data_IF_698788092299
#
_entry.id   IF_698788092299
#
_cell.length_a   1.000
_cell.length_b   1.000
_cell.length_c   1.000
_cell.angle_alpha   90.00
_cell.angle_beta   90.00
_cell.angle_gamma   90.00
#
_symmetry.space_group_name_H-M   'P 1'
#
loop_
_entity.id
_entity.type
_entity.pdbx_description
1 polymer ?
#
# COMPACT_ATOMS: atom_id res chain seq x y z
N UNK A 1 1.00 -12.63 11.06
CA UNK A 1 0.96 -13.79 10.53
C UNK A 1 -0.72 -13.19 8.68
N UNK A 2 0.48 -12.68 7.92
CA UNK A 2 -0.49 -11.73 6.56
C UNK A 2 0.69 -12.02 5.56
N UNK A 3 0.82 -13.21 5.24
CA UNK A 3 2.17 -13.53 4.05
C UNK A 3 1.45 -14.64 3.04
N UNK A 4 0.12 -14.84 3.51
CA UNK A 4 -0.53 -15.87 2.67
C UNK A 4 -1.12 -15.90 1.45
N UNK A 5 -1.48 -14.15 1.18
CA UNK A 5 -2.52 -14.03 0.01
C UNK A 5 -1.72 -13.85 -1.54
N UNK A 6 -0.91 -13.48 -1.45
CA UNK A 6 0.09 -13.74 -2.92
C UNK A 6 0.89 -14.36 -2.48
N UNK A 7 1.60 -15.70 -2.12
CA UNK A 7 2.30 -16.70 -2.20
C UNK A 7 2.22 -17.77 -3.48
N UNK A 8 2.85 -17.61 -4.28
CA UNK A 8 2.88 -18.18 -5.20
C UNK A 8 1.90 -17.63 -6.63
N UNK A 9 1.71 -16.22 -6.56
CA UNK A 9 1.28 -15.37 -7.34
C UNK A 9 2.09 -14.42 -8.52
N UNK A 10 2.10 -14.68 -9.71
CA UNK A 10 2.89 -14.02 -10.69
C UNK A 10 2.64 -12.62 -10.97
N UNK A 11 3.01 -11.63 -10.75
CA UNK A 11 2.64 -10.38 -10.84
C UNK A 11 3.39 -9.98 -12.36
N UNK A 12 4.40 -10.35 -12.23
CA UNK A 12 5.55 -9.73 -13.21
C UNK A 12 5.81 -9.75 -14.39
N UNK A 13 5.15 -8.99 -15.32
CA UNK A 13 4.99 -9.38 -16.89
C UNK A 13 6.55 -9.82 -17.38
N UNK A 14 6.34 -10.49 -18.27
CA UNK A 14 7.71 -10.67 -19.14
C UNK A 14 9.15 -9.58 -19.34
N UNK A 15 9.94 -9.86 -19.18
CA UNK A 15 10.82 -8.96 -19.25
C UNK A 15 11.01 -8.64 -20.74
N UNK A 16 11.48 -7.37 -21.32
CA UNK A 16 11.92 -6.91 -23.17
C UNK A 16 13.06 -7.91 -23.36
N UNK A 17 13.75 -8.74 -22.82
CA UNK A 17 14.87 -9.79 -23.14
C UNK A 17 14.34 -10.96 -23.66
N UNK A 18 12.89 -11.05 -22.95
CA UNK A 18 11.52 -11.84 -23.56
C UNK A 18 11.16 -12.04 -24.87
N UNK A 19 11.67 -10.37 -25.54
CA UNK A 19 10.96 -10.75 -26.78
C UNK A 19 9.58 -9.49 -26.56
N UNK A 20 9.52 -8.67 -27.75
CA UNK A 20 8.67 -7.21 -27.98
C UNK A 20 7.45 -8.06 -28.61
N UNK A 21 7.32 -9.39 -28.54
CA UNK A 21 6.04 -10.19 -29.16
C UNK A 21 5.28 -9.93 -27.89
N UNK A 22 5.49 -10.12 -26.25
CA UNK A 22 5.04 -9.77 -25.16
C UNK A 22 4.38 -8.64 -24.88
N UNK A 23 4.50 -7.74 -25.37
CA UNK A 23 4.40 -6.42 -25.93
C UNK A 23 3.65 -5.41 -26.77
N UNK A 24 2.38 -4.63 -26.25
CA UNK A 24 1.40 -4.36 -27.37
C UNK A 24 1.64 -2.99 -27.48
N UNK A 25 1.25 -2.41 -28.70
CA UNK A 25 1.07 -1.16 -28.72
C UNK A 25 -0.84 -0.45 -28.90
N UNK A 26 -1.54 -1.35 -27.88
CA UNK A 26 -2.50 -1.49 -27.82
C UNK A 26 -2.87 -1.18 -25.90
N UNK A 27 -3.62 -2.17 -25.52
CA UNK A 27 -4.37 -2.03 -24.08
C UNK A 27 -3.59 -3.44 -23.13
N UNK A 28 -2.99 -4.62 -24.47
CA UNK A 28 -2.56 -5.69 -23.72
C UNK A 28 -2.98 -6.83 -23.58
N UNK A 29 -4.22 -6.94 -24.56
CA UNK A 29 -5.42 -7.48 -24.59
C UNK A 29 -5.27 -8.66 -25.94
N UNK A 30 -6.11 -9.85 -25.73
CA UNK A 30 -5.62 -10.53 -26.78
C UNK A 30 -6.26 -9.92 -28.48
N UNK A 31 -5.80 -10.05 -29.46
CA UNK A 31 -6.07 -9.37 -30.61
C UNK A 31 -5.35 -8.15 -30.95
N UNK A 32 -5.16 -7.79 -30.03
CA UNK A 32 -4.09 -6.33 -30.30
C UNK A 32 -3.07 -6.48 -30.98
N UNK A 33 -2.62 -4.95 -31.25
CA UNK A 33 -1.03 -4.92 -32.15
C UNK A 33 -0.02 -5.25 -31.18
N UNK A 34 1.05 -5.97 -31.35
CA UNK A 34 2.21 -6.69 -31.17
C UNK A 34 3.01 -5.52 -31.63
N UNK A 35 4.19 -5.41 -30.21
CA UNK A 35 5.57 -4.54 -30.80
C UNK A 35 6.32 -5.30 -31.46
N UNK A 36 6.01 -6.60 -31.99
CA UNK A 36 7.65 -7.45 -32.35
C UNK A 36 7.31 -7.12 -33.78
N UNK A 37 8.85 -6.82 -34.21
CA UNK A 37 8.84 -6.53 -36.02
C UNK A 37 8.13 -5.08 -35.77
N UNK A 38 7.62 -4.19 -35.22
CA UNK A 38 7.12 -2.84 -35.52
C UNK A 38 8.00 -1.81 -35.90
N UNK A 39 8.00 -1.21 -36.75
CA UNK A 39 8.99 -0.12 -37.36
C UNK A 39 10.04 0.77 -36.42
N UNK A 40 8.85 1.02 -35.31
CA UNK A 40 9.28 2.08 -33.95
C UNK A 40 9.66 1.69 -32.60
N UNK A 41 9.95 0.25 -32.65
CA UNK A 41 9.98 -0.22 -31.71
C UNK A 41 11.74 -1.35 -32.00
N UNK A 42 12.43 -1.63 -30.74
CA UNK A 42 13.61 -2.31 -30.79
C UNK A 42 13.76 -2.56 -29.74
N UNK A 43 14.73 -4.33 -29.18
CA UNK A 43 14.96 -4.56 -28.45
C UNK A 43 16.21 -4.09 -28.29
N UNK A 44 17.18 -3.38 -27.18
CA UNK A 44 18.68 -2.53 -26.67
C UNK A 44 18.86 -3.71 -26.37
N UNK A 45 20.43 -4.07 -26.72
CA UNK A 45 20.84 -5.17 -25.83
C UNK A 45 22.15 -4.36 -24.78
N UNK A 46 22.52 -4.54 -23.46
CA UNK A 46 23.72 -3.84 -23.00
C UNK A 46 23.69 -2.60 -22.83
N UNK A 47 22.60 -1.95 -22.74
CA UNK A 47 21.97 -0.54 -22.25
C UNK A 47 22.93 -0.38 -21.06
N UNK A 48 24.08 0.67 -20.94
CA UNK A 48 24.53 0.98 -19.56
C UNK A 48 24.12 1.10 -18.42
N UNK A 49 22.21 1.38 -18.22
CA UNK A 49 21.49 2.10 -17.57
C UNK A 49 20.30 0.99 -17.17
N UNK A 50 20.07 0.39 -18.44
CA UNK A 50 18.97 -0.67 -17.96
C UNK A 50 19.23 -2.34 -18.51
N UNK A 51 20.44 -2.26 -18.94
CA UNK A 51 21.02 -3.81 -19.19
C UNK A 51 19.86 -3.64 -20.66
N UNK A 52 19.40 -4.95 -21.22
CA UNK A 52 18.26 -5.39 -22.10
C UNK A 52 16.54 -4.44 -21.99
N UNK A 53 17.04 -3.69 -22.73
CA UNK A 53 15.57 -2.72 -22.80
C UNK A 53 14.57 -2.62 -24.10
N UNK A 54 13.63 -1.73 -23.79
CA UNK A 54 12.70 -1.74 -25.37
C UNK A 54 13.12 0.53 -25.38
N UNK A 55 13.67 0.21 -26.64
CA UNK A 55 13.49 1.69 -27.61
C UNK A 55 12.64 1.82 -28.34
N UNK A 56 12.02 3.12 -28.04
CA UNK A 56 10.47 2.99 -28.97
C UNK A 56 10.84 5.07 -29.79
N UNK A 57 10.22 5.09 -31.06
CA UNK A 57 10.64 6.28 -31.55
C UNK A 57 8.99 6.44 -31.29
N UNK A 58 8.45 7.25 -30.66
CA UNK A 58 6.94 8.06 -30.40
C UNK A 58 6.81 8.05 -32.10
N UNK A 59 5.47 7.50 -32.07
CA UNK A 59 4.84 8.01 -33.43
C UNK A 59 3.41 8.76 -33.36
N UNK A 60 2.69 8.69 -32.02
CA UNK A 60 1.29 9.10 -31.96
C UNK A 60 1.89 10.47 -30.70
N UNK A 61 0.48 11.22 -30.51
CA UNK A 61 1.04 11.83 -29.50
C UNK A 61 0.65 11.20 -28.29
N UNK A 62 0.06 10.12 -27.72
CA UNK A 62 0.01 9.23 -26.92
C UNK A 62 0.93 7.98 -27.38
N UNK A 63 1.63 7.46 -27.02
CA UNK A 63 1.90 6.24 -27.30
C UNK A 63 1.88 5.06 -26.17
N UNK A 64 1.21 4.22 -26.45
CA UNK A 64 0.58 3.36 -25.27
C UNK A 64 1.48 2.23 -25.15
N UNK A 65 2.11 1.41 -24.28
CA UNK A 65 2.69 0.44 -24.38
C UNK A 65 2.19 -0.71 -23.08
N UNK A 66 1.33 -1.73 -23.33
CA UNK A 66 0.70 -2.80 -22.18
C UNK A 66 1.76 -3.89 -22.64
N UNK A 67 1.45 -4.51 -21.42
CA UNK A 67 2.21 -6.28 -21.27
C UNK A 67 0.96 -6.90 -21.43
N UNK A 68 1.14 -8.32 -22.77
CA UNK A 68 0.53 -8.96 -22.90
C UNK A 68 0.37 -10.36 -21.74
N UNK A 69 0.38 -10.00 -20.51
CA UNK A 69 0.45 -9.88 -19.06
C UNK A 69 -1.20 -9.99 -18.13
N UNK A 70 -1.92 -11.16 -17.95
CA UNK A 70 -2.91 -10.66 -17.32
C UNK A 70 -2.84 -10.55 -15.82
N UNK A 71 -2.20 -9.91 -15.30
CA UNK A 71 -2.24 -9.43 -13.91
C UNK A 71 -3.22 -9.36 -12.56
N UNK A 72 -3.18 -10.71 -11.98
CA UNK A 72 -4.70 -10.47 -11.08
C UNK A 72 -4.39 -9.65 -10.11
N UNK A 73 -5.52 -8.73 -9.92
CA UNK A 73 -5.97 -8.04 -9.09
C UNK A 73 -7.18 -8.62 -7.80
N UNK A 74 -7.00 -8.53 -6.35
CA UNK A 74 -7.21 -9.54 -5.77
C UNK A 74 -8.00 -8.23 -4.29
N UNK A 75 -9.04 -8.39 -4.34
CA UNK A 75 -9.55 -7.59 -3.31
C UNK A 75 -8.39 -7.66 -1.60
N UNK A 76 -8.39 -6.08 -1.40
CA UNK A 76 -7.02 -5.91 -0.11
C UNK A 76 -5.68 -5.81 -0.32
N UNK A 77 -5.52 -6.70 -1.93
CA UNK A 77 -4.24 -6.30 -2.57
C UNK A 77 -3.59 -4.62 -3.19
N UNK A 78 -2.67 -4.18 -2.98
CA UNK A 78 -2.08 -3.23 -3.47
C UNK A 78 -0.67 -3.62 -4.08
N UNK A 79 -0.72 -3.05 -5.53
CA UNK A 79 0.59 -3.63 -6.07
C UNK A 79 1.09 -2.30 -6.89
N UNK A 80 2.08 -2.35 -6.83
CA UNK A 80 2.48 -1.03 -7.43
C UNK A 80 3.59 -1.55 -8.63
N UNK A 81 3.46 -0.40 -10.05
CA UNK A 81 3.60 -0.73 -11.26
C UNK A 81 4.81 0.43 -11.34
N UNK A 82 5.82 0.28 -11.84
CA UNK A 82 7.31 0.88 -12.15
C UNK A 82 7.76 0.45 -13.10
N UNK A 83 8.85 1.60 -13.39
CA UNK A 83 9.72 1.32 -14.53
C UNK A 83 10.75 2.59 -14.46
N UNK A 84 11.75 2.44 -15.12
CA UNK A 84 12.60 3.90 -15.59
C UNK A 84 12.76 4.11 -17.07
N UNK A 85 12.47 5.18 -17.51
CA UNK A 85 12.73 5.54 -18.70
C UNK A 85 13.94 6.63 -19.03
N UNK A 86 14.43 6.75 -19.84
CA UNK A 86 15.19 8.20 -20.42
C UNK A 86 14.97 8.37 -21.75
N UNK A 87 15.08 9.60 -22.12
CA UNK A 87 14.61 10.01 -23.96
C UNK A 87 16.22 10.39 -24.23
N UNK A 88 16.31 9.49 -25.41
CA UNK A 88 17.65 9.84 -26.39
C UNK A 88 17.80 11.22 -26.80
N UNK A 89 16.36 11.36 -28.05
CA UNK A 89 16.34 12.58 -28.86
C UNK A 89 14.80 13.07 -29.17
N UNK A 90 14.76 13.85 -30.05
CA UNK A 90 13.54 14.40 -30.04
C UNK A 90 12.84 15.28 -28.77
N UNK A 91 11.58 15.65 -29.00
CA UNK A 91 10.81 16.37 -28.44
C UNK A 91 10.76 15.66 -26.67
N UNK A 92 11.21 16.16 -25.90
CA UNK A 92 11.19 15.61 -24.58
C UNK A 92 9.51 15.52 -24.23
N UNK A 93 9.33 14.19 -24.24
CA UNK A 93 7.93 13.79 -23.71
C UNK A 93 7.92 13.20 -21.97
N UNK A 94 6.69 13.22 -21.70
CA UNK A 94 5.81 12.90 -20.79
C UNK A 94 5.83 11.21 -20.58
N UNK A 95 5.84 10.45 -19.60
CA UNK A 95 5.38 9.42 -19.13
C UNK A 95 4.36 9.06 -17.51
N UNK A 96 3.80 7.90 -17.97
CA UNK A 96 3.04 8.08 -16.46
C UNK A 96 2.53 6.46 -16.59
N UNK A 97 2.48 5.89 -15.89
CA UNK A 97 2.46 4.46 -15.36
C UNK A 97 0.81 4.29 -16.18
N UNK A 98 0.34 2.94 -16.63
CA UNK A 98 -0.94 3.35 -16.92
C UNK A 98 -1.45 1.49 -17.30
N UNK A 99 -2.99 1.36 -17.39
CA UNK A 99 -3.59 0.19 -16.99
C UNK A 99 -4.36 0.25 -18.12
N UNK A 100 -5.18 -1.25 -17.97
CA UNK A 100 -6.42 -1.75 -18.55
C UNK A 100 -7.07 -2.13 -17.40
N UNK A 101 -8.39 -2.11 -17.35
CA UNK A 101 -8.66 -3.02 -15.71
C UNK A 101 -9.84 -4.11 -16.41
N UNK A 102 -10.02 -4.99 -16.70
CA UNK A 102 -10.27 -6.35 -17.14
C UNK A 102 -11.27 -6.56 -15.92
N UNK A 103 -12.69 -7.27 -16.26
CA UNK A 103 -13.57 -8.36 -15.56
C UNK A 103 -13.33 -9.97 -15.71
N UNK A 104 -14.00 -10.40 -14.85
CA UNK A 104 -13.73 -11.71 -14.88
C UNK A 104 -14.05 -12.62 -16.08
N UNK A 105 -15.61 -11.83 -17.01
CA UNK A 105 -15.80 -12.36 -18.32
C UNK A 105 -14.79 -11.89 -19.32
N UNK A 106 -13.34 -10.74 -19.23
CA UNK A 106 -12.68 -10.28 -20.04
C UNK A 106 -12.90 -9.06 -20.57
N UNK A 107 -14.06 -8.13 -20.38
CA UNK A 107 -14.25 -6.72 -20.46
C UNK A 107 -13.83 -5.82 -20.23
N UNK A 108 -13.93 -4.82 -20.84
CA UNK A 108 -12.86 -3.40 -19.91
C UNK A 108 -14.13 -3.07 -19.06
N UNK A 109 -13.76 -2.77 -17.79
CA UNK A 109 -14.34 -1.87 -16.54
C UNK A 109 -14.33 -0.69 -16.73
N UNK A 110 -15.42 -0.02 -17.19
CA UNK A 110 -15.49 1.33 -17.59
C UNK A 110 -15.51 2.17 -16.40
N UNK A 111 -15.08 3.63 -16.32
CA UNK A 111 -15.34 4.53 -15.65
C UNK A 111 -13.84 4.45 -14.27
N UNK A 112 -13.12 3.65 -14.44
CA UNK A 112 -12.13 3.73 -13.70
C UNK A 112 -10.62 4.56 -13.90
N UNK A 113 -9.46 5.47 -13.08
CA UNK A 113 -8.73 5.85 -13.37
C UNK A 113 -7.86 4.86 -13.98
N UNK A 114 -7.47 4.82 -15.09
CA UNK A 114 -6.13 4.12 -15.18
C UNK A 114 -5.09 4.15 -15.73
N UNK A 115 -4.54 5.44 -15.18
CA UNK A 115 -3.52 6.20 -15.23
C UNK A 115 -3.30 6.96 -14.43
N UNK A 116 -1.54 6.54 -14.15
CA UNK A 116 -1.10 7.04 -12.85
C UNK A 116 -0.86 8.57 -12.75
N UNK A 117 0.13 8.99 -12.11
CA UNK A 117 1.42 10.40 -12.22
C UNK A 117 1.67 10.23 -13.37
N UNK A 118 2.13 11.79 -13.79
CA UNK A 118 2.96 11.44 -15.09
C UNK A 118 3.97 12.47 -14.93
N UNK A 119 5.38 11.97 -15.40
CA UNK A 119 6.78 12.34 -14.80
C UNK A 119 6.81 12.81 -16.06
N UNK A 120 7.89 14.15 -16.25
CA UNK A 120 8.86 14.43 -17.36
C UNK A 120 10.37 14.68 -17.10
N UNK A 121 11.02 13.99 -17.80
CA UNK A 121 12.66 14.10 -17.57
C UNK A 121 12.52 15.44 -18.32
N UNK A 122 13.70 15.82 -17.05
CA UNK A 122 14.51 17.46 -17.76
C UNK A 122 15.25 17.47 -18.54
N UNK A 123 16.63 16.34 -18.97
CA UNK A 123 17.07 16.10 -19.86
C UNK A 123 17.23 15.08 -20.61
N UNK A 124 17.80 15.09 -21.56
CA UNK A 124 18.85 13.74 -22.30
C UNK A 124 19.21 12.55 -21.50
N UNK A 125 19.35 11.39 -21.54
CA UNK A 125 19.76 10.52 -21.01
C UNK A 125 19.31 10.27 -19.63
N UNK A 126 18.94 11.43 -18.68
CA UNK A 126 18.10 11.72 -17.52
C UNK A 126 17.49 10.48 -17.48
N UNK A 127 18.03 9.05 -16.31
CA UNK A 127 17.31 8.21 -16.19
C UNK A 127 16.29 8.87 -15.04
N UNK A 128 14.35 8.89 -14.99
CA UNK A 128 13.50 8.94 -14.39
C UNK A 128 12.99 7.87 -14.14
N UNK A 129 12.44 7.51 -12.58
CA UNK A 129 11.39 5.95 -12.44
C UNK A 129 9.82 6.88 -12.87
N UNK A 130 8.86 6.58 -13.28
CA UNK A 130 7.61 6.20 -13.37
C UNK A 130 6.96 5.29 -12.40
N UNK A 131 6.39 5.75 -11.65
CA UNK A 131 5.20 4.62 -11.00
C UNK A 131 4.15 4.90 -10.27
N UNK A 132 3.22 4.18 -10.50
CA UNK A 132 1.74 4.26 -9.70
C UNK A 132 1.47 2.85 -8.71
N UNK A 133 0.49 3.33 -7.96
CA UNK A 133 -0.40 2.01 -7.28
C UNK A 133 -1.60 2.08 -7.40
N UNK A 134 -1.90 0.69 -8.04
CA UNK A 134 -3.03 0.22 -7.80
C UNK A 134 -3.82 -0.56 -7.03
N UNK A 135 -4.69 -0.40 -6.80
CA UNK A 135 -5.67 -0.86 -5.23
C UNK A 135 -7.11 -1.02 -5.67
N UNK A 136 -7.68 -2.15 -4.93
CA UNK A 136 -8.99 -2.44 -4.43
C UNK A 136 -9.54 -0.89 -4.12
N UNK A 137 -9.47 -0.54 -2.76
CA UNK A 137 -9.61 0.84 -1.84
C UNK A 137 -8.81 2.42 -2.10
N UNK A 138 -9.48 2.84 -1.85
CA UNK A 138 -9.09 4.28 -1.96
C UNK A 138 -8.53 4.77 -0.35
N UNK A 139 -7.42 4.31 -0.79
CA UNK A 139 -5.63 4.67 0.28
C UNK A 139 -5.08 5.74 -0.35
N UNK A 140 -4.54 6.27 1.33
CA UNK A 140 -3.13 7.00 0.97
C UNK A 140 -2.62 7.18 -0.18
N UNK A 141 -1.98 7.53 -1.10
CA UNK A 141 -0.80 7.35 -2.05
C UNK A 141 -1.31 6.10 -3.26
N UNK A 142 -2.79 5.89 -3.17
CA UNK A 142 -2.93 4.98 -4.23
C UNK A 142 -3.53 5.99 -5.36
N UNK A 143 -2.82 5.42 -6.91
CA UNK A 143 -3.14 6.51 -7.97
C UNK A 143 -4.39 5.77 -8.80
N UNK A 144 -4.78 4.81 -8.63
CA UNK A 144 -5.51 4.39 -9.81
C UNK A 144 -6.45 3.00 -9.05
N UNK A 145 -7.44 3.36 -8.14
CA UNK A 145 -8.38 3.13 -6.96
C UNK A 145 -9.16 1.98 -7.91
N UNK A 146 -9.24 1.29 -8.13
CA UNK A 146 -9.98 -0.26 -9.22
C UNK A 146 -11.18 -0.46 -8.52
N UNK A 147 -11.72 -0.68 -7.55
CA UNK A 147 -12.53 -1.21 -6.46
C UNK A 147 -12.79 -2.53 -6.84
N UNK A 148 -13.86 -2.90 -7.00
CA UNK A 148 -13.86 -4.72 -6.67
C UNK A 148 -14.48 -5.49 -7.97
N UNK A 149 -14.33 -4.69 -9.02
CA UNK A 149 -15.01 -5.27 -10.09
C UNK A 149 -13.99 -5.79 -11.28
N UNK A 150 -12.68 -5.10 -11.69
CA UNK A 150 -11.81 -5.72 -11.81
C UNK A 150 -11.18 -6.55 -11.22
N UNK A 151 -10.75 -8.12 -11.88
CA UNK A 151 -10.25 -8.91 -11.32
C UNK A 151 -8.62 -9.13 -12.47
N UNK A 152 -8.49 -8.33 -13.06
CA UNK A 152 -7.45 -8.76 -14.31
C UNK A 152 -6.76 -7.20 -14.11
N UNK A 153 -5.36 -6.84 -13.95
CA UNK A 153 -5.17 -5.19 -15.32
C UNK A 153 -4.02 -6.16 -16.41
N UNK A 154 -4.15 -5.15 -17.22
CA UNK A 154 -2.78 -5.15 -18.16
C UNK A 154 -2.27 -3.80 -18.12
N UNK A 155 -1.39 -4.19 -17.49
CA UNK A 155 -0.37 -3.00 -17.16
C UNK A 155 0.94 -2.43 -18.24
N UNK A 156 1.23 -1.61 -18.17
CA UNK A 156 2.70 -0.81 -18.51
C UNK A 156 2.71 0.56 -18.52
N UNK A 157 2.56 1.73 -19.64
CA UNK A 157 3.45 2.76 -19.88
C UNK A 157 2.79 3.55 -21.27
N UNK A 158 2.38 4.90 -20.63
CA UNK A 158 1.94 5.53 -21.31
C UNK A 158 3.69 6.75 -21.86
N UNK A 159 4.03 6.93 -23.26
CA UNK A 159 4.43 7.95 -23.70
C UNK A 159 3.96 9.50 -24.32
N UNK A 160 4.13 10.45 -23.52
CA UNK A 160 2.89 11.19 -23.84
C UNK A 160 3.56 12.27 -24.31
N UNK A 161 3.50 12.93 -25.91
CA UNK A 161 4.12 14.48 -26.53
C UNK A 161 3.64 14.39 -27.77
N UNK A 162 5.23 15.04 -28.16
CA UNK A 162 4.83 15.72 -29.92
C UNK A 162 5.35 13.79 -30.31
N UNK A 163 5.57 13.24 -31.39
CA UNK A 163 5.62 12.27 -32.07
C UNK A 163 7.16 12.46 -32.92
N UNK A 164 7.92 11.76 -32.51
CA UNK A 164 9.77 11.87 -33.06
C UNK A 164 10.18 11.74 -31.82
N UNK A 165 9.80 11.47 -30.91
CA UNK A 165 11.10 11.09 -29.51
C UNK A 165 11.83 9.78 -29.80
N UNK A 166 12.73 9.84 -29.45
CA UNK A 166 13.74 8.41 -29.25
C UNK A 166 13.54 7.83 -27.20
N UNK A 167 13.12 6.80 -26.69
CA UNK A 167 12.68 6.88 -25.54
C UNK A 167 13.10 5.33 -25.37
N UNK A 168 14.52 5.24 -24.01
CA UNK A 168 14.74 3.86 -23.68
C UNK A 168 13.37 3.47 -22.45
N UNK A 169 12.86 2.34 -22.18
CA UNK A 169 12.33 2.31 -21.43
C UNK A 169 12.51 0.79 -20.51
N UNK A 170 13.37 0.86 -19.32
CA UNK A 170 13.79 -0.20 -18.87
C UNK A 170 12.30 -0.97 -18.02
N UNK A 171 12.51 -2.69 -18.01
CA UNK A 171 11.71 -3.39 -17.91
C UNK A 171 10.46 -3.20 -16.28
N UNK A 172 8.64 -3.23 -16.77
CA UNK A 172 7.97 -2.87 -15.87
C UNK A 172 8.23 -4.25 -14.94
N UNK A 173 7.97 -3.81 -13.78
CA UNK A 173 8.20 -4.40 -12.67
C UNK A 173 7.16 -4.14 -11.69
N UNK A 174 6.02 -5.57 -11.32
CA UNK A 174 4.97 -4.99 -10.63
C UNK A 174 5.30 -5.50 -9.23
N UNK A 175 5.19 -4.82 -7.95
CA UNK A 175 5.56 -5.15 -6.82
C UNK A 175 3.93 -5.43 -6.12
N UNK A 176 3.98 -6.42 -4.97
CA UNK A 176 2.95 -6.50 -3.84
C UNK A 176 3.69 -5.42 -2.19
N UNK A 177 3.17 -4.05 -2.59
CA UNK A 177 3.05 -2.91 -1.60
C UNK A 177 2.14 -3.27 -0.05
N UNK A 178 1.17 -4.34 -0.42
CA UNK A 178 0.07 -4.48 0.28
C UNK A 178 0.47 -3.91 1.84
N UNK A 179 1.50 -4.49 2.31
CA UNK A 179 2.48 -4.25 3.75
C UNK A 179 2.50 -2.82 3.91
N UNK A 180 2.27 -1.67 3.16
CA UNK A 180 2.19 -0.66 3.56
C UNK A 180 0.81 0.36 4.47
N UNK A 181 0.07 -0.57 3.64
CA UNK A 181 -1.03 0.16 3.65
C UNK A 181 -2.06 -0.70 5.04
N UNK A 182 -1.26 -1.96 5.75
CA UNK A 182 -1.40 -2.90 6.92
C UNK A 182 -2.19 -1.88 8.25
N UNK A 183 -1.28 -0.71 8.06
CA UNK A 183 -1.80 0.05 9.75
C UNK A 183 -3.10 0.96 8.81
N UNK A 184 -3.68 1.01 8.18
CA UNK A 184 -4.45 1.71 7.82
C UNK A 184 -5.30 0.45 7.83
N UNK A 185 -5.02 -0.68 7.32
CA UNK A 185 -6.41 -1.49 7.34
C UNK A 185 -6.43 -2.35 8.78
N UNK A 186 -5.61 -2.19 10.25
CA UNK A 186 -5.76 -2.41 11.34
C UNK A 186 -6.38 -1.41 11.31
N UNK A 187 -7.77 -1.72 12.55
CA UNK A 187 -8.64 -0.85 12.56
C UNK A 187 -8.16 -0.51 14.31
N UNK A 188 -6.61 -0.81 14.75
CA UNK A 188 -6.19 -0.75 15.73
C UNK A 188 -4.92 -0.01 16.03
N UNK A 189 -3.98 0.25 17.35
CA UNK A 189 -3.13 0.98 17.35
C UNK A 189 -2.14 0.34 18.24
N UNK A 190 -0.97 -0.48 17.72
CA UNK A 190 -0.20 -0.97 19.25
C UNK A 190 0.62 -0.38 20.02
N UNK A 191 0.45 0.13 20.76
CA UNK A 191 1.28 -0.10 22.43
C UNK A 191 2.70 0.41 22.07
N UNK A 192 3.00 -0.27 21.65
CA UNK A 192 4.53 -0.95 21.28
C UNK A 192 5.23 -0.44 20.34
N UNK A 193 4.08 0.09 19.44
CA UNK A 193 4.38 1.42 18.36
C UNK A 193 4.71 2.55 18.71
N UNK A 194 4.63 2.93 19.86
CA UNK A 194 4.80 4.25 20.65
C UNK A 194 5.83 3.47 22.13
N UNK A 195 6.33 2.82 21.73
CA UNK A 195 7.69 2.48 23.01
C UNK A 195 7.34 1.57 24.08
N UNK A 196 6.08 0.95 24.69
CA UNK A 196 5.85 0.17 25.73
C UNK A 196 6.67 -1.09 25.05
N UNK A 197 7.62 -1.39 26.33
CA UNK A 197 8.06 -2.60 26.19
C UNK A 197 7.37 -3.87 27.15
N UNK A 198 6.63 -3.35 27.89
CA UNK A 198 5.65 -5.31 28.78
C UNK A 198 6.23 -6.36 29.33
N UNK A 199 7.62 -5.73 30.10
CA UNK A 199 8.38 -6.39 31.10
C UNK A 199 8.13 -6.50 32.19
N UNK A 200 6.83 -5.82 32.62
CA UNK A 200 5.89 -5.66 33.71
C UNK A 200 6.70 -5.07 35.15
N UNK A 201 8.12 -4.00 34.33
CA UNK A 201 8.85 -2.77 35.06
C UNK A 201 8.82 -1.38 34.82
N UNK A 202 9.44 -1.41 33.22
CA UNK A 202 9.66 -0.33 32.81
C UNK A 202 8.03 0.59 32.67
N UNK A 203 8.16 1.53 33.07
CA UNK A 203 6.59 2.47 32.81
C UNK A 203 5.99 2.63 31.44
N UNK A 204 5.18 1.91 31.42
CA UNK A 204 4.72 2.10 29.99
C UNK A 204 3.80 2.65 29.60
N UNK A 205 3.33 3.81 31.02
CA UNK A 205 1.88 4.90 30.39
C UNK A 205 2.33 5.89 29.64
N UNK A 206 3.49 6.36 29.30
CA UNK A 206 3.98 7.44 28.30
C UNK A 206 3.12 6.85 26.85
N UNK A 207 4.09 5.54 26.40
CA UNK A 207 3.69 5.04 25.34
C UNK A 207 1.94 4.42 25.31
N UNK A 208 0.93 4.24 26.17
CA UNK A 208 0.20 3.94 25.93
C UNK A 208 -1.16 5.22 25.71
N UNK A 209 -0.55 6.70 26.49
CA UNK A 209 -1.26 7.99 26.10
C UNK A 209 -0.91 8.43 24.64
N UNK A 210 0.51 8.39 24.01
CA UNK A 210 0.63 8.39 22.59
C UNK A 210 0.02 7.46 21.71
N UNK A 211 -0.29 6.12 22.25
CA UNK A 211 -1.15 5.56 21.42
C UNK A 211 -2.24 5.74 21.52
N UNK A 212 -3.28 6.20 22.40
CA UNK A 212 -4.44 6.80 22.51
C UNK A 212 -4.75 8.31 21.85
N UNK A 213 -3.72 8.81 21.79
CA UNK A 213 -3.35 10.22 20.98
C UNK A 213 -3.67 10.26 19.72
N UNK A 214 -2.92 8.83 19.25
CA UNK A 214 -2.88 8.50 17.63
C UNK A 214 -4.03 7.58 17.28
N UNK A 215 -5.07 7.31 17.82
CA UNK A 215 -5.93 5.98 17.90
C UNK A 215 -6.84 6.81 16.69
N UNK A 216 -7.31 8.24 16.92
CA UNK A 216 -8.06 8.82 15.60
C UNK A 216 -9.35 7.90 15.34
N UNK A 217 -9.88 7.50 16.87
CA UNK A 217 -11.22 6.60 16.23
C UNK A 217 -10.99 5.34 15.92
N UNK A 218 -10.07 4.88 16.04
CA UNK A 218 -9.44 2.77 15.96
C UNK A 218 -9.10 2.60 17.43
N UNK A 219 -9.21 1.23 17.56
CA UNK A 219 -9.07 0.68 18.65
C UNK A 219 -7.56 0.72 18.99
N UNK A 220 -7.28 0.66 20.55
CA UNK A 220 -5.59 0.95 20.81
C UNK A 220 -5.62 -1.00 20.75
N UNK A 221 -4.53 -1.77 20.60
CA UNK A 221 -3.81 -2.95 21.52
C UNK A 221 -2.74 -2.81 22.15
N UNK A 222 -3.29 -3.93 22.60
CA UNK A 222 -2.47 -4.01 24.10
C UNK A 222 -1.66 -5.55 23.90
N UNK A 223 -0.66 -5.63 23.46
CA UNK A 223 -0.36 -6.82 22.83
C UNK A 223 -0.03 -7.81 23.97
N UNK A 224 0.38 -9.29 24.05
CA UNK A 224 0.80 -10.06 25.15
C UNK A 224 1.84 -9.73 25.46
N UNK A 225 1.72 -9.27 27.07
CA UNK A 225 3.00 -8.73 27.53
C UNK A 225 2.33 -8.34 29.15
N UNK A 226 3.02 -8.24 29.83
CA UNK A 226 2.72 -7.77 31.10
C UNK A 226 3.34 -5.49 31.22
N UNK A 227 2.06 -5.01 31.21
CA UNK A 227 2.83 -3.56 31.25
C UNK A 227 2.72 -2.97 32.55
N UNK A 228 3.71 -2.15 33.11
CA UNK A 228 3.38 -1.45 34.47
C UNK A 228 3.11 -0.02 33.93
N UNK A 229 2.14 0.31 34.59
CA UNK A 229 1.61 1.93 34.35
C UNK A 229 1.67 2.65 35.73
N UNK A 230 3.01 3.18 36.17
CA UNK A 230 3.55 3.99 37.09
C UNK A 230 2.26 5.27 37.19
N UNK A 231 1.52 6.12 36.38
CA UNK A 231 0.75 6.99 36.24
C UNK A 231 -0.51 6.74 36.22
N UNK A 232 -1.72 7.51 36.15
CA UNK A 232 -3.01 7.43 36.28
C UNK A 232 -3.16 7.58 34.46
N UNK A 233 -4.08 7.10 33.69
CA UNK A 233 -3.76 6.44 32.28
C UNK A 233 -5.77 6.74 32.13
N UNK A 234 -5.97 7.67 31.44
CA UNK A 234 -6.85 8.08 30.69
C UNK A 234 -7.12 7.53 29.28
N UNK A 235 -7.96 6.57 28.65
CA UNK A 235 -7.83 5.79 27.15
C UNK A 235 -9.14 6.32 27.04
N UNK A 236 -9.18 7.42 25.66
CA UNK A 236 -10.04 7.87 25.14
C UNK A 236 -10.91 6.55 24.04
N UNK A 237 -10.21 5.86 23.56
CA UNK A 237 -10.62 4.96 22.37
C UNK A 237 -11.32 3.40 23.00
N UNK A 238 -11.50 2.53 22.31
CA UNK A 238 -12.01 1.45 22.87
C UNK A 238 -10.27 0.39 22.68
N UNK A 239 -10.02 -0.55 23.80
CA UNK A 239 -8.88 -0.96 23.63
C UNK A 239 -8.97 -2.56 23.74
N UNK A 240 -8.32 -3.32 23.15
CA UNK A 240 -8.43 -4.68 23.29
C UNK A 240 -7.05 -5.13 23.82
N UNK A 241 -7.24 -6.11 25.24
CA UNK A 241 -5.80 -6.46 25.86
C UNK A 241 -5.90 -8.10 25.08
N UNK A 242 -4.36 -8.21 24.73
CA UNK A 242 -4.13 -9.56 24.81
C UNK A 242 -3.00 -9.80 25.93
N UNK A 243 -2.12 -8.53 26.36
CA UNK A 243 -1.37 -8.90 27.88
C UNK A 243 -1.93 -8.60 28.66
N UNK A 244 -1.53 -8.31 29.93
CA UNK A 244 -2.09 -7.43 30.75
C UNK A 244 -1.07 -6.36 31.92
N UNK A 245 -2.13 -6.00 32.42
CA UNK A 245 -1.73 -4.27 32.96
C UNK A 245 -1.33 -4.72 34.67
N UNK A 246 -0.34 -3.68 34.87
CA UNK A 246 0.01 -3.81 36.84
C UNK A 246 -0.07 -2.50 36.90
N UNK A 247 -0.86 -1.94 38.18
CA UNK A 247 -0.72 -0.60 38.71
C UNK A 247 -0.69 -0.44 39.74
N UNK A 248 -0.23 0.27 40.51
CA UNK A 248 -0.09 0.46 41.92
C UNK A 248 -1.94 0.67 42.43
N UNK A 249 -1.75 1.10 43.68
CA UNK A 249 -3.35 0.81 44.21
C UNK A 249 -3.74 2.14 44.30
N UNK A 250 -2.64 3.06 44.34
CA UNK A 250 -2.96 4.33 44.13
C UNK A 250 -3.29 5.28 42.60
N UNK A 251 -3.00 4.25 41.89
CA UNK A 251 -3.35 4.71 40.72
C UNK A 251 -4.89 4.24 39.75
N UNK A 252 -5.32 5.48 39.07
CA UNK A 252 -6.28 5.51 38.33
C UNK A 252 -6.16 4.62 36.68
N UNK A 253 -7.02 3.76 36.29
CA UNK A 253 -7.23 3.18 34.79
C UNK A 253 -8.62 3.72 34.75
N UNK A 254 -8.74 4.98 33.48
CA UNK A 254 -10.13 5.06 33.23
C UNK A 254 -10.30 4.68 31.77
N UNK A 255 -11.13 3.68 31.68
CA UNK A 255 -11.45 3.47 29.93
C UNK A 255 -12.66 3.73 29.29
N UNK A 256 -12.57 5.27 28.87
CA UNK A 256 -13.87 6.00 28.41
C UNK A 256 -15.05 5.16 27.24
N UNK A 257 -14.54 4.35 26.63
CA UNK A 257 -15.46 3.79 25.15
C UNK A 257 -14.84 2.78 25.70
N UNK A 258 -14.71 2.15 26.72
CA UNK A 258 -14.99 0.63 27.46
C UNK A 258 -14.88 0.09 28.46
N UNK A 259 -16.13 0.74 29.05
CA UNK A 259 -16.45 0.66 30.82
C UNK A 259 -16.95 -0.22 31.32
N UNK A 260 -16.71 -1.37 30.94
CA UNK A 260 -17.11 -2.45 31.35
C UNK A 260 -16.05 -3.44 32.51
N UNK A 261 -16.61 -4.63 33.16
CA UNK A 261 -16.08 -5.07 33.95
C UNK A 261 -15.13 -6.38 33.10
N UNK A 262 -15.62 -7.01 32.56
CA UNK A 262 -15.20 -7.92 31.07
C UNK A 262 -13.38 -7.12 30.74
N UNK A 263 -13.96 -6.15 30.03
CA UNK A 263 -12.48 -5.26 30.07
C UNK A 263 -11.67 -5.00 30.72
N UNK A 264 -12.42 -4.65 31.84
CA UNK A 264 -11.09 -4.92 33.28
C UNK A 264 -10.81 -5.76 33.32
N UNK A 265 -10.97 -6.88 33.45
CA UNK A 265 -10.45 -8.50 33.56
C UNK A 265 -9.53 -8.84 33.18
N UNK A 266 -9.90 -8.33 31.68
CA UNK A 266 -8.93 -8.54 30.13
C UNK A 266 -7.96 -7.85 30.77
N UNK A 267 -7.73 -6.40 31.18
CA UNK A 267 -6.71 -5.52 31.70
C UNK A 267 -5.82 -6.66 32.05
N UNK A 268 -6.42 -6.61 33.68
CA UNK A 268 -5.79 -7.20 35.02
C UNK A 268 -5.08 -8.75 34.89
N UNK A 269 -6.06 -9.59 34.43
CA UNK A 269 -6.26 -10.77 34.15
C UNK A 269 -6.33 -11.72 35.81
N UNK A 270 -7.62 -10.59 36.57
CA UNK A 270 -7.72 -10.81 37.95
C UNK A 270 -8.60 -10.18 38.08
N UNK A 271 -9.77 -10.94 38.33
CA UNK A 271 -11.07 -10.07 39.14
C UNK A 271 -11.62 -9.24 39.66
N UNK A 272 -10.50 -9.76 41.49
CA UNK A 272 -10.66 -8.53 42.08
C UNK A 272 -10.13 -7.57 41.98
N UNK A 273 -8.60 -7.72 40.88
CA UNK A 273 -8.31 -6.43 40.34
C UNK A 273 -8.89 -5.38 39.66
N UNK A 274 -9.42 -5.95 38.63
CA UNK A 274 -10.60 -5.45 37.87
C UNK A 274 -11.56 -4.53 38.44
N UNK A 275 -12.50 -5.46 39.21
CA UNK A 275 -13.62 -4.92 40.11
C UNK A 275 -12.79 -3.65 40.98
N UNK A 276 -11.65 -3.84 41.26
CA UNK A 276 -11.48 -2.68 42.70
C UNK A 276 -10.94 -1.28 41.47
N UNK A 277 -10.23 -1.98 40.31
CA UNK A 277 -9.60 -0.54 39.58
C UNK A 277 -11.23 0.19 38.41
N UNK A 278 -12.29 -0.49 38.21
CA UNK A 278 -13.49 -0.38 37.68
C UNK A 278 -13.73 0.44 38.77
N UNK A 279 -14.23 0.21 40.03
CA UNK A 279 -15.00 1.00 40.89
C UNK A 279 -14.27 2.14 41.40
N UNK A 280 -12.77 2.04 41.40
CA UNK A 280 -11.76 3.40 41.36
C UNK A 280 -12.05 4.15 40.25
N UNK A 281 -12.09 3.97 38.85
CA UNK A 281 -12.31 4.55 37.95
C UNK A 281 -13.87 5.18 37.88
N UNK A 282 -14.88 4.77 37.95
CA UNK A 282 -16.14 4.77 38.18
C UNK A 282 -16.30 5.96 39.60
N UNK A 283 -15.75 5.94 40.55
CA UNK A 283 -15.75 7.19 41.34
C UNK A 283 -14.77 8.13 41.19
N UNK A 284 -13.70 8.24 40.28
CA UNK A 284 -12.90 9.45 39.40
C UNK A 284 -13.85 9.86 38.67
N UNK A 285 -14.65 9.30 37.53
CA UNK A 285 -15.21 9.77 36.55
C UNK A 285 -16.60 10.34 37.16
N UNK A 286 -17.03 11.06 38.68
CA UNK A 286 -17.57 12.07 39.12
C UNK A 286 -17.31 13.25 38.68
N UNK A 287 -16.88 14.13 37.67
CA UNK A 287 -17.27 15.50 37.20
C UNK A 287 -18.88 14.99 36.49
N UNK A 288 -20.21 15.77 37.35
CA UNK A 288 -20.75 15.69 37.09
C UNK A 288 -21.12 17.27 36.20
N UNK A 289 -21.29 17.15 34.66
CA UNK A 289 -21.81 18.38 34.18
C UNK A 289 -23.35 17.37 33.04
#
# INVERSE_FOLDING_TARGET
MNMAVTDGIRFMPPPFSGGLGNWSSGNGTPGEPSLAGAANASLVTGDQDFGDCLELQTVAGTETLRAFFSTPIHPGVYLRVSTRIKVLSGNIPSARIAGWAGAADGSHVAGLTETGPTVTPQAYGEVVEVSAIVGTGQRGGVDMPWGLSPVIGHFGIDIIGTPGAVVRVEDIRIEDVTRFYLRDMMDWVDVRDYGAVGDGVTDDAPAFAAADAAAAGRAILVPGGTYFLGTDLTLQHPVRFEGTLTMPDDKVLSLVRAFDLPTYVAAFGNETVALRKALQALFHFTDHE
#
